data_IF_436942626073
#
_entry.id   IF_436942626073
#
_cell.length_a   1.000
_cell.length_b   1.000
_cell.length_c   1.000
_cell.angle_alpha   90.00
_cell.angle_beta   90.00
_cell.angle_gamma   90.00
#
_symmetry.space_group_name_H-M   'P 1'
#
loop_
_entity.id
_entity.type
_entity.pdbx_description
1 polymer ?
#
# COMPACT_ATOMS: atom_id res chain seq x y z
N UNK A 1 -13.44 8.19 16.83
CA UNK A 1 -12.19 8.68 15.79
C UNK A 1 -11.70 7.92 15.49
N UNK A 2 -11.21 7.84 14.35
CA UNK A 2 -10.01 7.26 13.34
C UNK A 2 -8.54 7.65 13.55
N UNK A 3 -8.00 6.96 14.29
CA UNK A 3 -6.79 7.05 14.96
C UNK A 3 -5.54 6.58 13.55
N UNK A 4 -5.34 7.83 12.66
CA UNK A 4 -4.93 8.05 11.83
C UNK A 4 -2.97 8.53 11.96
N UNK A 5 -3.10 8.22 13.39
CA UNK A 5 -1.25 8.54 13.89
C UNK A 5 -0.54 7.98 12.95
N UNK A 6 -0.71 6.77 13.07
CA UNK A 6 0.10 5.73 11.76
C UNK A 6 0.09 6.68 10.65
N UNK A 7 -0.74 6.93 9.81
CA UNK A 7 -0.67 8.09 8.85
C UNK A 7 -0.35 8.57 8.42
N UNK A 8 0.18 9.63 9.24
CA UNK A 8 1.39 10.76 9.28
C UNK A 8 3.03 10.26 9.39
N UNK A 9 3.12 8.93 10.39
CA UNK A 9 4.42 8.55 10.43
C UNK A 9 5.30 8.01 9.67
N UNK A 10 6.72 8.14 9.17
CA UNK A 10 7.55 7.80 8.24
C UNK A 10 7.14 6.59 7.96
N UNK A 11 7.22 5.82 7.00
CA UNK A 11 6.93 4.04 6.72
C UNK A 11 8.64 3.55 7.64
N UNK A 12 9.16 4.13 7.16
CA UNK A 12 10.78 3.63 7.49
C UNK A 12 10.90 3.36 9.25
N UNK A 13 10.28 4.22 9.70
CA UNK A 13 10.31 4.00 11.19
C UNK A 13 9.53 3.02 11.84
N UNK A 14 9.15 2.36 10.92
CA UNK A 14 8.43 0.83 11.22
C UNK A 14 9.28 -0.20 10.47
N UNK A 15 10.09 -0.07 9.55
CA UNK A 15 11.09 -1.09 8.75
C UNK A 15 12.41 -0.97 8.89
N UNK A 16 12.98 -0.83 10.33
CA UNK A 16 14.42 -0.23 10.34
C UNK A 16 15.45 -0.81 9.38
N UNK A 17 15.13 -1.91 8.66
CA UNK A 17 15.97 -2.74 7.37
C UNK A 17 15.96 -2.20 6.33
N UNK A 18 14.52 -1.40 5.96
CA UNK A 18 14.09 -1.28 4.64
C UNK A 18 14.98 -0.29 4.15
N UNK A 19 15.09 -0.35 3.05
CA UNK A 19 15.70 0.34 2.01
C UNK A 19 14.85 1.43 1.29
N UNK A 20 14.34 2.75 0.99
CA UNK A 20 14.30 3.60 -0.11
C UNK A 20 14.55 4.56 -0.71
N UNK A 21 15.08 4.83 -1.78
CA UNK A 21 15.42 5.61 -2.70
C UNK A 21 15.57 7.14 -2.29
N UNK A 22 16.25 7.64 -1.82
CA UNK A 22 16.61 9.48 -1.64
C UNK A 22 16.06 10.19 -2.90
N UNK A 23 15.68 9.69 -3.71
CA UNK A 23 15.09 10.22 -5.25
C UNK A 23 13.11 10.39 -5.25
N UNK A 24 12.80 10.85 -5.55
CA UNK A 24 11.64 11.35 -5.85
C UNK A 24 10.66 10.50 -6.88
N UNK A 25 9.45 9.65 -6.69
CA UNK A 25 8.91 9.59 -7.57
C UNK A 25 9.16 9.85 -9.38
N UNK A 26 8.91 11.10 -9.51
CA UNK A 26 9.07 11.74 -10.50
C UNK A 26 10.45 12.13 -10.50
N UNK A 27 11.30 12.25 -10.32
CA UNK A 27 12.67 11.69 -10.75
C UNK A 27 13.04 10.09 -11.37
N UNK A 28 12.41 9.30 -10.55
CA UNK A 28 12.64 8.01 -11.36
C UNK A 28 12.11 7.40 -12.12
N UNK A 29 10.72 8.26 -12.30
CA UNK A 29 9.65 7.89 -13.76
C UNK A 29 10.29 8.67 -14.92
N UNK A 30 10.20 9.87 -14.69
CA UNK A 30 10.36 11.45 -15.80
C UNK A 30 8.89 11.92 -15.93
N UNK A 31 7.61 10.71 -15.29
CA UNK A 31 6.32 10.90 -15.59
C UNK A 31 5.58 12.69 -14.87
N UNK A 32 5.84 13.53 -15.50
CA UNK A 32 5.36 14.87 -15.31
C UNK A 32 4.09 14.60 -15.24
N UNK A 33 2.75 13.64 -15.94
CA UNK A 33 1.40 13.55 -15.77
C UNK A 33 0.90 13.58 -14.41
N UNK A 34 1.17 13.31 -13.13
CA UNK A 34 1.13 13.99 -12.03
C UNK A 34 0.99 14.80 -11.15
N UNK A 35 1.90 16.07 -12.02
CA UNK A 35 2.38 17.15 -11.79
C UNK A 35 0.76 18.53 -11.90
N UNK A 36 0.03 18.21 -13.17
CA UNK A 36 -1.04 18.90 -13.58
C UNK A 36 -2.44 18.70 -12.52
N UNK A 37 -2.50 17.46 -11.52
CA UNK A 37 -3.16 17.72 -10.48
C UNK A 37 -3.06 18.66 -9.44
N UNK A 38 -2.46 19.78 -9.84
CA UNK A 38 -2.29 21.17 -8.67
C UNK A 38 -3.06 22.00 -9.96
N UNK A 39 -4.28 21.70 -10.37
CA UNK A 39 -5.02 22.97 -11.32
C UNK A 39 -6.32 23.09 -10.34
N UNK A 40 -7.30 24.28 -10.42
CA UNK A 40 -8.25 24.36 -9.86
C UNK A 40 -10.03 23.26 -10.01
N UNK A 41 -9.15 22.75 -10.71
CA UNK A 41 -10.47 21.22 -11.17
C UNK A 41 -9.98 19.56 -10.42
N UNK A 42 -9.03 20.03 -9.80
CA UNK A 42 -8.42 18.43 -9.12
C UNK A 42 -8.85 18.15 -8.15
N UNK A 43 -9.42 16.73 -8.10
CA UNK A 43 -9.80 15.94 -6.96
C UNK A 43 -8.67 16.21 -5.65
N UNK A 44 -9.14 16.00 -4.25
CA UNK A 44 -8.19 16.14 -3.32
C UNK A 44 -7.84 15.20 -3.57
N UNK A 45 -8.10 13.79 -4.03
CA UNK A 45 -7.05 12.60 -3.92
C UNK A 45 -5.77 12.86 -5.20
N UNK A 46 -6.23 13.36 -6.06
CA UNK A 46 -5.01 13.77 -6.94
C UNK A 46 -4.11 14.56 -6.71
N UNK A 47 -4.65 15.95 -5.64
CA UNK A 47 -3.77 16.56 -5.41
C UNK A 47 -2.65 15.56 -4.00
N UNK A 48 -3.29 15.07 -3.68
CA UNK A 48 -2.33 14.28 -2.34
C UNK A 48 -1.40 13.27 -3.13
N UNK A 49 -1.93 12.95 -4.40
CA UNK A 49 -0.89 12.06 -5.69
C UNK A 49 0.30 12.78 -5.79
N UNK A 50 0.32 14.35 -5.85
CA UNK A 50 1.18 14.84 -6.87
C UNK A 50 2.06 15.19 -5.80
N UNK A 51 1.58 15.68 -4.83
CA UNK A 51 2.68 15.66 -3.51
C UNK A 51 3.17 14.88 -3.12
N UNK A 52 2.93 13.32 -2.65
CA UNK A 52 3.78 12.72 -2.64
C UNK A 52 4.54 11.90 -3.58
N UNK A 53 3.90 12.03 -5.03
CA UNK A 53 4.92 12.01 -6.35
C UNK A 53 5.83 13.01 -6.32
N UNK A 54 6.40 14.32 -5.94
CA UNK A 54 7.54 14.85 -5.35
C UNK A 54 8.09 14.61 -4.59
N UNK A 55 7.56 13.79 -3.22
CA UNK A 55 8.36 13.45 -2.07
C UNK A 55 9.43 12.65 -2.22
N UNK A 56 10.49 12.47 -1.72
CA UNK A 56 11.49 11.67 -1.21
C UNK A 56 11.15 10.33 -1.18
N UNK A 57 11.26 8.99 -1.70
CA UNK A 57 10.68 7.90 -1.40
C UNK A 57 10.86 7.43 0.46
N UNK A 58 12.02 7.56 0.47
CA UNK A 58 12.24 7.42 2.22
C UNK A 58 11.70 7.86 2.96
N UNK A 59 11.06 9.70 2.56
CA UNK A 59 10.30 9.86 3.79
C UNK A 59 8.84 9.96 3.69
N UNK A 60 8.56 9.11 2.73
CA UNK A 60 6.96 8.77 2.42
C UNK A 60 6.43 8.29 3.70
N UNK A 61 5.15 9.11 4.14
CA UNK A 61 4.21 8.53 5.09
C UNK A 61 3.66 7.25 5.01
N UNK A 62 3.42 6.70 5.99
CA UNK A 62 2.40 5.19 5.63
C UNK A 62 1.20 5.71 4.97
N UNK A 63 -0.29 6.56 5.36
CA UNK A 63 -0.68 7.37 4.14
C UNK A 63 -0.45 7.64 2.83
N UNK A 64 0.56 8.47 2.46
CA UNK A 64 0.97 8.19 1.05
C UNK A 64 1.62 7.52 0.51
N UNK A 65 2.34 6.50 1.38
CA UNK A 65 2.36 4.88 0.60
C UNK A 65 0.54 4.42 0.59
N UNK A 66 0.04 4.18 1.71
CA UNK A 66 -1.49 3.77 0.98
C UNK A 66 -2.31 4.35 -0.23
N UNK A 67 -2.07 5.59 -0.33
CA UNK A 67 -2.66 6.08 -1.85
C UNK A 67 -1.84 5.78 -2.79
N UNK A 68 -0.36 5.81 -3.00
CA UNK A 68 0.32 5.50 -4.40
C UNK A 68 -0.13 4.00 -4.61
N UNK A 69 -0.20 2.90 -3.22
CA UNK A 69 -0.46 1.18 -3.49
C UNK A 69 -1.55 1.33 -4.53
N UNK A 70 -2.53 2.20 -3.77
CA UNK A 70 -4.00 2.35 -4.24
C UNK A 70 -4.03 2.34 -6.04
N UNK A 71 -3.71 3.38 -6.02
CA UNK A 71 -3.43 4.32 -7.45
C UNK A 71 -2.65 3.38 -8.23
N UNK A 72 -1.46 2.00 -7.66
CA UNK A 72 -0.79 1.25 -8.29
C UNK A 72 0.43 2.19 -8.64
N UNK A 73 0.77 3.09 -8.64
CA UNK A 73 1.95 3.82 -8.32
C UNK A 73 3.22 3.63 -7.65
N UNK A 74 4.39 3.82 -8.35
CA UNK A 74 5.67 3.42 -8.00
C UNK A 74 6.03 1.91 -7.26
N UNK A 75 4.57 1.22 -7.59
CA UNK A 75 4.80 -0.54 -7.26
C UNK A 75 6.28 -1.35 -7.03
N UNK A 76 7.42 -0.82 -8.37
CA UNK A 76 8.72 -0.81 -8.84
C UNK A 76 9.43 -0.68 -7.46
N UNK A 77 9.41 0.40 -6.60
CA UNK A 77 10.06 0.79 -5.54
C UNK A 77 9.19 0.45 -4.13
N UNK A 78 8.04 0.30 -4.12
CA UNK A 78 7.50 0.07 -2.66
C UNK A 78 6.83 -1.08 -2.68
N UNK A 79 7.24 -2.16 -3.44
CA UNK A 79 6.79 -3.38 -3.04
C UNK A 79 7.32 -3.72 -1.84
N UNK A 80 8.30 -4.03 -1.57
CA UNK A 80 9.00 -4.76 -0.83
C UNK A 80 8.74 -4.14 0.62
N UNK A 81 9.08 -2.79 0.94
CA UNK A 81 8.82 -2.63 2.15
C UNK A 81 6.93 -1.98 2.81
N UNK A 82 5.87 -2.01 1.43
CA UNK A 82 5.06 -2.67 1.77
C UNK A 82 4.32 -3.54 2.38
N UNK A 83 4.74 -4.46 1.67
CA UNK A 83 4.82 -6.17 2.00
C UNK A 83 5.44 -6.31 2.81
N UNK A 84 6.71 -6.01 3.60
CA UNK A 84 7.35 -6.25 4.84
C UNK A 84 6.36 -5.81 5.97
N UNK A 85 5.58 -4.12 5.73
CA UNK A 85 4.84 -3.73 6.96
C UNK A 85 3.30 -3.89 6.85
N UNK A 86 2.95 -4.68 6.20
CA UNK A 86 1.98 -5.27 6.01
C UNK A 86 2.14 -6.77 6.70
N UNK A 87 2.88 -7.41 5.99
CA UNK A 87 3.51 -8.46 6.97
C UNK A 87 3.43 -8.36 8.52
N UNK A 88 3.61 -7.15 9.19
CA UNK A 88 4.05 -6.81 10.49
C UNK A 88 2.68 -6.46 10.90
N UNK A 89 1.86 -5.59 9.94
CA UNK A 89 0.91 -4.73 10.64
C UNK A 89 -0.16 -4.67 9.91
N UNK A 90 -0.94 -5.97 9.75
CA UNK A 90 -1.79 -5.85 8.56
C UNK A 90 -3.26 -5.21 9.16
N UNK A 91 -3.36 -4.43 10.13
CA UNK A 91 -4.76 -4.12 10.47
C UNK A 91 -4.23 -2.46 10.63
N UNK A 92 -2.98 -2.49 10.46
CA UNK A 92 -3.03 -0.81 10.63
C UNK A 92 -3.64 0.00 10.04
N UNK A 93 -4.33 0.88 10.35
CA UNK A 93 -4.82 2.47 10.11
C UNK A 93 -3.89 3.68 9.31
N UNK A 94 -3.75 3.72 8.66
CA UNK A 94 -3.16 4.66 7.18
C UNK A 94 -3.64 5.70 7.40
N UNK A 95 -4.81 5.71 6.82
CA UNK A 95 -5.89 7.21 6.42
C UNK A 95 -7.09 7.10 6.35
N UNK A 96 -7.45 6.08 6.26
CA UNK A 96 -9.15 5.91 6.39
C UNK A 96 -10.36 4.87 7.20
N UNK A 97 -9.22 3.81 7.14
CA UNK A 97 -9.95 2.32 8.18
C UNK A 97 -8.91 1.79 8.42
N UNK A 98 -9.03 0.91 9.72
CA UNK A 98 -7.91 0.01 9.96
C UNK A 98 -7.45 -0.70 8.64
N UNK A 99 -6.42 -1.59 8.66
CA UNK A 99 -5.99 -2.37 7.39
C UNK A 99 -6.42 -1.89 5.71
N UNK A 100 -6.35 -0.32 5.73
CA UNK A 100 -6.46 0.26 4.56
C UNK A 100 -5.24 0.09 3.28
N UNK A 101 -4.15 0.29 3.86
CA UNK A 101 -3.28 -0.38 3.34
C UNK A 101 -2.96 -1.35 3.21
N UNK A 102 -3.10 -2.66 3.66
CA UNK A 102 -3.17 -3.94 3.66
C UNK A 102 -4.27 -4.30 2.07
N UNK A 103 -5.44 -3.60 2.58
CA UNK A 103 -6.40 -3.62 1.30
C UNK A 103 -6.11 -3.48 0.16
N UNK A 104 -5.49 -2.61 0.00
CA UNK A 104 -4.81 -1.99 -0.76
C UNK A 104 -3.68 -2.82 -1.40
N UNK A 105 -2.32 -2.92 -0.91
CA UNK A 105 -1.71 -3.76 -1.08
C UNK A 105 -2.20 -5.65 -1.52
N UNK A 106 -2.96 -6.20 -0.93
CA UNK A 106 -3.67 -7.29 -1.57
C UNK A 106 -4.48 -7.06 -2.96
N UNK A 107 -4.77 -5.91 -3.28
CA UNK A 107 -5.29 -6.04 -4.30
C UNK A 107 -4.06 -5.58 -5.65
N UNK A 108 -3.30 -5.21 -5.09
CA UNK A 108 -2.14 -4.95 -5.67
C UNK A 108 -0.84 -5.81 -5.59
N UNK A 109 -1.71 -7.35 -5.28
CA UNK A 109 -0.60 -8.18 -4.74
C UNK A 109 0.33 -9.19 -5.52
N UNK A 110 -0.44 -8.69 -7.47
CA UNK A 110 0.09 -9.67 -8.40
C UNK A 110 1.39 -8.82 -8.78
N UNK A 111 0.89 -7.67 -8.91
CA UNK A 111 2.43 -6.56 -8.96
C UNK A 111 2.91 -6.85 -7.90
N UNK A 112 2.83 -6.63 -6.48
CA UNK A 112 3.24 -6.93 -5.46
C UNK A 112 4.49 -7.74 -5.32
N UNK A 113 4.05 -9.27 -5.77
CA UNK A 113 4.62 -10.55 -5.97
C UNK A 113 5.53 -10.68 -6.97
N UNK A 114 5.35 -9.84 -8.24
CA UNK A 114 5.98 -9.44 -9.50
C UNK A 114 7.53 -9.30 -8.67
N UNK A 115 7.38 -7.81 -8.10
CA UNK A 115 8.55 -6.75 -7.82
C UNK A 115 8.92 -7.28 -6.54
N UNK A 116 8.52 -7.64 -5.54
CA UNK A 116 9.05 -8.54 -4.24
C UNK A 116 8.44 -9.14 -3.62
N UNK A 117 9.09 -10.69 -4.76
CA UNK A 117 8.48 -12.14 -4.38
C UNK A 117 8.32 -12.43 -2.51
N UNK A 118 9.78 -12.30 -2.48
CA UNK A 118 9.58 -12.89 -0.90
C UNK A 118 9.41 -12.03 0.13
N UNK A 119 8.63 -10.86 0.07
CA UNK A 119 8.47 -9.93 0.98
C UNK A 119 6.70 -10.43 1.09
N UNK A 120 6.17 -10.30 -0.22
CA UNK A 120 4.75 -10.71 -0.81
C UNK A 120 4.54 -11.99 -0.04
N UNK A 121 5.50 -13.09 -0.53
CA UNK A 121 5.02 -14.61 0.30
C UNK A 121 5.15 -14.23 2.08
N UNK A 122 6.15 -13.30 2.61
CA UNK A 122 5.73 -13.42 3.99
C UNK A 122 4.46 -12.63 4.41
N UNK A 123 3.71 -11.33 3.71
CA UNK A 123 2.22 -10.58 3.48
C UNK A 123 2.03 -11.66 3.02
N UNK A 124 1.38 -12.24 2.55
CA UNK A 124 0.72 -13.52 2.10
C UNK A 124 0.03 -14.68 3.46
N UNK A 125 1.22 -14.84 4.04
CA UNK A 125 1.28 -15.63 5.36
C UNK A 125 1.05 -15.40 6.56
N UNK A 126 0.61 -13.65 6.57
CA UNK A 126 0.15 -13.17 7.96
C UNK A 126 -1.12 -13.58 8.00
N UNK A 127 -1.58 -13.06 9.48
CA UNK A 127 -2.96 -13.08 9.65
C UNK A 127 -3.77 -11.91 9.49
N UNK A 128 -5.12 -11.95 8.70
CA UNK A 128 -5.70 -11.38 8.02
C UNK A 128 -7.12 -11.95 8.74
N UNK A 129 -7.39 -12.62 9.90
CA UNK A 129 -8.42 -12.33 10.58
C UNK A 129 -9.23 -11.29 10.68
N UNK A 130 -9.08 -10.97 10.86
CA UNK A 130 -9.63 -8.98 10.95
C UNK A 130 -10.50 -8.62 10.02
N UNK A 131 -9.82 -9.16 8.55
CA UNK A 131 -10.46 -8.74 6.98
C UNK A 131 -11.99 -9.99 6.97
N UNK A 132 -11.80 -11.23 7.29
CA UNK A 132 -12.81 -11.54 7.63
C UNK A 132 -14.38 -10.91 8.29
N UNK A 133 -13.92 -10.51 9.72
CA UNK A 133 -14.55 -9.95 10.52
C UNK A 133 -15.59 -8.65 10.26
N UNK A 134 -14.42 -7.95 9.22
CA UNK A 134 -15.20 -6.58 8.44
C UNK A 134 -15.93 -6.75 7.57
N UNK A 135 -15.74 -8.01 6.50
CA UNK A 135 -16.95 -8.66 5.55
C UNK A 135 -17.82 -9.02 6.32
N UNK A 136 -17.79 -9.79 7.22
CA UNK A 136 -18.95 -10.04 8.18
C UNK A 136 -19.92 -9.09 8.50
N UNK A 137 -19.45 -8.03 8.84
CA UNK A 137 -20.33 -6.53 9.20
C UNK A 137 -20.15 -5.68 8.15
N UNK A 138 -19.43 -5.82 6.91
CA UNK A 138 -20.24 -5.20 5.80
C UNK A 138 -19.95 -6.13 4.58
N UNK A 139 -21.03 -6.98 4.73
CA UNK A 139 -21.53 -8.09 3.42
C UNK A 139 -21.19 -7.50 2.05
N UNK A 140 -21.44 -6.40 1.89
CA UNK A 140 -22.15 -5.77 0.51
C UNK A 140 -20.33 -4.64 0.10
N UNK A 141 -19.36 -4.86 0.71
CA UNK A 141 -18.24 -4.20 0.47
C UNK A 141 -17.29 -5.17 -0.46
N UNK A 142 -17.84 -4.32 -1.65
CA UNK A 142 -16.67 -5.00 -3.01
C UNK A 142 -15.34 -4.68 -2.63
N UNK A 143 -14.78 -3.82 -1.81
CA UNK A 143 -13.32 -3.89 -1.53
C UNK A 143 -12.25 -4.83 -0.80
N UNK A 144 -13.69 -5.07 0.46
CA UNK A 144 -12.64 -6.01 1.09
C UNK A 144 -13.19 -7.58 0.83
N UNK A 145 -13.93 -7.74 -0.12
CA UNK A 145 -14.10 -9.17 -0.83
C UNK A 145 -13.43 -9.33 -1.94
N UNK A 146 -12.39 -8.21 -2.52
CA UNK A 146 -11.71 -8.20 -3.55
C UNK A 146 -10.40 -8.50 -2.59
N UNK A 147 -9.78 -7.58 -1.78
CA UNK A 147 -8.96 -7.99 -0.98
C UNK A 147 -9.22 -9.25 -0.34
N UNK A 148 -10.25 -9.98 -0.25
CA UNK A 148 -10.18 -11.68 0.63
C UNK A 148 -9.71 -12.32 -0.78
N UNK A 149 -10.16 -12.08 -1.71
CA UNK A 149 -10.28 -12.93 -2.54
C UNK A 149 -8.31 -13.01 -3.30
N UNK A 150 -7.71 -11.69 -3.56
CA UNK A 150 -6.60 -11.56 -3.36
C UNK A 150 -5.81 -12.36 -2.72
N UNK A 151 -6.01 -12.44 -1.32
CA UNK A 151 -5.17 -12.92 -0.07
C UNK A 151 -5.24 -14.09 -0.78
N UNK A 152 -6.65 -14.97 -0.78
CA UNK A 152 -6.65 -16.57 -1.59
C UNK A 152 -5.83 -16.73 -2.29
N UNK A 153 -5.75 -15.68 -3.81
CA UNK A 153 -4.74 -16.34 -4.80
C UNK A 153 -3.53 -16.06 -4.84
N UNK A 154 -2.88 -14.90 -3.77
CA UNK A 154 -1.85 -14.88 -3.49
C UNK A 154 -0.98 -16.28 -2.68
N UNK A 155 -2.37 -16.74 -1.73
CA UNK A 155 -1.45 -17.53 -1.08
C UNK A 155 -1.10 -19.10 -1.69
N UNK A 156 -1.96 -18.94 -2.60
CA UNK A 156 -1.88 -20.51 -3.70
C UNK A 156 -0.50 -19.86 -4.32
N UNK A 157 -0.78 -19.16 -5.11
CA UNK A 157 0.67 -18.22 -5.61
C UNK A 157 2.56 -18.90 -4.83
N UNK A 158 1.81 -18.37 -3.85
CA UNK A 158 3.43 -18.55 -3.37
C UNK A 158 3.37 -20.07 -2.97
N UNK A 159 2.61 -20.42 -2.24
CA UNK A 159 2.69 -22.63 -2.46
C UNK A 159 3.19 -23.23 -3.77
N UNK A 160 3.09 -22.78 -4.68
CA UNK A 160 3.66 -23.16 -6.10
C UNK A 160 4.99 -22.82 -6.25
N UNK A 161 5.64 -21.95 -5.91
CA UNK A 161 7.04 -21.25 -6.16
C UNK A 161 8.10 -21.31 -5.26
N UNK A 162 7.67 -22.61 -3.91
CA UNK A 162 8.46 -22.79 -3.01
C UNK A 162 8.62 -24.46 -2.84
#
# INVERSE_FOLDING_TARGET
MIDTALGSAPLLDFLPRATLPDETLLELTGDKSKLRALSRESSGLEDRVAVAWEQPLKTLSCGQCRMLVGQRLGLRWLAAPIAEFVALYPSAECDLYPGDLAVNALIAGKDILEYAPNEAAAMFAADFSWLDNEIADAPSDDLLRRARDRLIEGRKSVRLSG
#
